data_IF_386910045919
#
_entry.id   IF_386910045919
#
_cell.length_a   1.000
_cell.length_b   1.000
_cell.length_c   1.000
_cell.angle_alpha   90.00
_cell.angle_beta   90.00
_cell.angle_gamma   90.00
#
_symmetry.space_group_name_H-M   'P 1'
#
loop_
_entity.id
_entity.type
_entity.pdbx_description
1 polymer ?
#
# COMPACT_ATOMS: atom_id res chain seq x y z
N UNK A 1 32.64 -33.99 -1.95
CA UNK A 1 32.62 -32.11 -1.53
C UNK A 1 33.20 -31.62 -2.67
N UNK A 2 32.29 -30.81 -3.25
CA UNK A 2 33.08 -29.67 -4.36
C UNK A 2 33.82 -28.98 -3.30
N UNK A 3 35.25 -28.92 -3.37
CA UNK A 3 35.99 -28.08 -2.90
C UNK A 3 35.54 -26.43 -3.90
N UNK A 4 36.23 -25.52 -2.78
CA UNK A 4 36.25 -24.19 -3.25
C UNK A 4 37.03 -24.14 -4.45
N UNK A 5 37.53 -24.55 -4.90
CA UNK A 5 38.36 -24.10 -5.96
C UNK A 5 38.00 -24.59 -7.31
N UNK A 6 37.08 -25.28 -7.63
CA UNK A 6 36.20 -25.64 -8.45
C UNK A 6 35.17 -24.57 -8.90
N UNK A 7 34.46 -23.73 -7.93
CA UNK A 7 33.88 -22.67 -7.97
C UNK A 7 34.50 -21.70 -8.40
N UNK A 8 35.57 -21.46 -8.10
CA UNK A 8 36.69 -20.29 -8.71
C UNK A 8 36.73 -20.26 -10.08
N UNK A 9 37.34 -21.48 -9.99
CA UNK A 9 37.64 -21.64 -11.79
C UNK A 9 36.00 -21.38 -13.01
N UNK A 10 35.19 -21.83 -12.04
CA UNK A 10 34.20 -22.07 -12.64
C UNK A 10 33.12 -20.43 -13.04
N UNK A 11 33.21 -19.60 -12.42
CA UNK A 11 33.07 -18.05 -12.22
C UNK A 11 34.10 -17.71 -13.15
N UNK A 12 35.44 -17.94 -13.33
CA UNK A 12 36.38 -17.59 -14.12
C UNK A 12 35.90 -17.64 -15.89
N UNK A 13 35.40 -19.05 -16.34
CA UNK A 13 34.93 -19.30 -17.85
C UNK A 13 33.79 -18.54 -18.16
N UNK A 14 32.56 -17.75 -16.86
CA UNK A 14 31.52 -17.69 -17.38
C UNK A 14 31.65 -16.22 -17.79
N UNK A 15 31.27 -16.04 -19.05
CA UNK A 15 31.23 -14.38 -19.99
C UNK A 15 30.43 -14.03 -19.37
N UNK A 16 30.41 -12.68 -18.80
CA UNK A 16 29.89 -11.69 -18.34
C UNK A 16 28.05 -11.45 -19.35
N UNK A 17 26.87 -11.86 -18.92
CA UNK A 17 26.21 -11.75 -19.70
C UNK A 17 26.20 -10.09 -19.79
N UNK A 18 25.64 -9.57 -20.57
CA UNK A 18 25.75 -8.18 -21.35
C UNK A 18 24.54 -7.66 -20.42
N UNK A 19 24.16 -7.28 -19.53
CA UNK A 19 23.29 -6.70 -18.83
C UNK A 19 23.09 -5.32 -19.82
N UNK A 20 21.58 -5.50 -20.30
CA UNK A 20 20.67 -4.36 -21.36
C UNK A 20 21.10 -2.82 -20.72
N UNK A 21 21.46 -2.13 -20.97
CA UNK A 21 21.78 -0.48 -20.24
C UNK A 21 20.40 0.05 -20.04
N UNK A 22 19.83 -0.40 -18.73
CA UNK A 22 18.84 0.56 -18.03
C UNK A 22 18.62 1.61 -18.30
N UNK A 23 18.13 2.42 -19.24
CA UNK A 23 17.91 3.59 -19.38
C UNK A 23 17.37 4.58 -17.98
N UNK A 24 18.77 5.37 -17.87
CA UNK A 24 18.55 6.43 -16.92
C UNK A 24 17.59 7.53 -16.82
N UNK A 25 16.78 7.46 -18.21
CA UNK A 25 15.98 8.72 -18.48
C UNK A 25 14.56 8.32 -17.91
N UNK A 26 13.52 8.79 -16.94
CA UNK A 26 12.25 8.29 -16.58
C UNK A 26 11.44 8.92 -17.80
N UNK A 27 10.51 7.94 -18.10
CA UNK A 27 9.54 8.05 -19.50
C UNK A 27 9.16 9.60 -19.09
N UNK A 28 9.45 10.20 -20.37
CA UNK A 28 8.94 11.45 -20.20
C UNK A 28 7.41 11.93 -20.24
N UNK A 29 6.70 10.93 -20.28
CA UNK A 29 5.42 10.95 -20.04
C UNK A 29 4.67 10.83 -18.58
N UNK A 30 5.98 9.99 -17.83
CA UNK A 30 5.86 9.84 -16.50
C UNK A 30 6.40 11.41 -15.22
N UNK A 31 7.13 12.11 -16.25
CA UNK A 31 7.80 13.28 -15.67
C UNK A 31 6.39 14.34 -16.05
N UNK A 32 5.90 14.51 -17.61
CA UNK A 32 4.99 14.79 -17.35
C UNK A 32 4.13 15.10 -16.62
N UNK A 33 3.44 13.88 -16.27
CA UNK A 33 2.66 14.06 -15.27
C UNK A 33 2.84 14.31 -13.93
N UNK A 34 4.25 14.55 -13.44
CA UNK A 34 4.77 15.42 -12.31
C UNK A 34 4.61 16.82 -12.39
N UNK A 35 4.84 17.34 -13.64
CA UNK A 35 5.55 18.44 -13.94
C UNK A 35 4.07 19.78 -13.98
N UNK A 36 2.90 19.27 -14.28
CA UNK A 36 1.60 20.01 -13.92
C UNK A 36 1.48 20.73 -12.82
N UNK A 37 2.11 21.20 -11.99
CA UNK A 37 1.84 21.86 -10.76
C UNK A 37 3.18 23.19 -10.49
N UNK A 38 2.97 23.70 -11.24
CA UNK A 38 3.55 25.53 -11.41
C UNK A 38 3.76 25.70 -12.87
N UNK A 39 3.22 26.44 -13.02
CA UNK A 39 2.44 27.91 -12.25
C UNK A 39 0.99 28.49 -12.51
N UNK A 40 0.09 28.78 -12.06
CA UNK A 40 -0.23 30.25 -12.38
C UNK A 40 -1.25 31.29 -10.85
N UNK A 41 -0.90 31.84 -10.20
CA UNK A 41 -1.55 32.03 -9.41
C UNK A 41 -2.74 33.01 -9.63
N UNK A 42 -3.85 33.03 -9.53
CA UNK A 42 -5.15 34.08 -10.28
C UNK A 42 -5.54 34.62 -8.71
N UNK A 43 -5.36 36.31 -8.83
CA UNK A 43 -6.26 37.14 -8.14
C UNK A 43 -7.34 36.71 -7.44
N UNK A 44 -7.55 37.19 -6.31
CA UNK A 44 -8.94 36.83 -6.04
C UNK A 44 -10.49 37.40 -6.71
N UNK A 45 -11.11 36.08 -6.90
CA UNK A 45 -12.69 36.71 -7.31
C UNK A 45 -13.50 35.31 -6.86
N UNK A 46 -14.14 35.44 -6.02
CA UNK A 46 -15.12 34.14 -5.09
C UNK A 46 -15.92 34.14 -6.28
N UNK A 47 -16.41 32.37 -6.96
CA UNK A 47 -17.20 32.22 -7.47
C UNK A 47 -17.30 31.09 -6.84
N UNK A 48 -18.56 30.80 -6.07
CA UNK A 48 -19.29 29.36 -5.95
C UNK A 48 -19.13 28.19 -7.05
N UNK A 49 -18.84 27.61 -6.53
CA UNK A 49 -18.55 26.10 -7.20
C UNK A 49 -18.61 24.67 -6.59
N UNK A 50 -19.52 24.04 -6.71
CA UNK A 50 -19.96 22.24 -6.42
C UNK A 50 -19.58 21.42 -6.37
N UNK A 51 -17.64 21.49 -6.68
CA UNK A 51 -16.98 20.43 -7.46
C UNK A 51 -15.75 20.85 -6.25
N UNK A 52 -15.75 20.37 -4.91
CA UNK A 52 -15.20 20.36 -4.00
C UNK A 52 -13.62 18.77 -5.13
N UNK A 53 -12.51 19.55 -5.27
CA UNK A 53 -11.58 18.51 -5.90
C UNK A 53 -10.92 17.45 -4.81
N UNK A 54 -11.52 17.24 -3.34
CA UNK A 54 -10.70 17.39 -2.36
C UNK A 54 -11.31 15.47 -2.29
N UNK A 55 -12.42 15.12 -3.56
CA UNK A 55 -13.02 13.35 -2.94
C UNK A 55 -11.85 12.50 -3.00
N UNK A 56 -10.99 12.26 -4.02
CA UNK A 56 -9.77 11.17 -4.23
C UNK A 56 -8.64 11.42 -3.45
N UNK A 57 -8.94 10.43 -2.23
CA UNK A 57 -8.13 10.28 -1.46
C UNK A 57 -6.77 8.76 -1.95
N UNK A 58 -5.98 9.40 -1.98
CA UNK A 58 -5.15 8.22 -2.61
C UNK A 58 -4.03 8.01 -1.59
N UNK A 59 -4.00 6.80 -0.68
CA UNK A 59 -3.12 6.26 0.37
C UNK A 59 -1.88 5.53 0.10
N UNK A 60 -1.08 5.99 -0.35
CA UNK A 60 0.68 5.91 -0.19
C UNK A 60 0.97 5.09 -1.44
N UNK A 61 0.04 4.33 -1.70
CA UNK A 61 0.29 3.59 -3.18
C UNK A 61 1.24 2.35 -2.46
N UNK A 62 2.38 1.89 -3.10
CA UNK A 62 3.12 0.70 -2.97
C UNK A 62 4.35 1.59 -2.62
N UNK A 63 5.20 1.85 -1.76
CA UNK A 63 5.76 2.30 -0.97
C UNK A 63 7.42 2.00 -0.98
N UNK A 64 7.57 0.48 -1.54
CA UNK A 64 8.58 0.02 -1.81
C UNK A 64 9.51 -0.81 -0.31
N UNK A 65 8.54 -1.08 0.37
CA UNK A 65 8.94 -1.28 1.99
C UNK A 65 8.83 -2.84 1.46
N UNK A 66 9.97 -3.88 1.13
CA UNK A 66 9.61 -4.91 0.57
C UNK A 66 10.69 -5.59 1.32
N UNK A 67 10.29 -6.48 2.17
CA UNK A 67 11.03 -7.73 3.28
C UNK A 67 10.64 -9.15 2.96
N UNK A 68 10.89 -9.95 3.79
CA UNK A 68 10.50 -11.09 3.44
C UNK A 68 9.18 -11.53 4.35
N UNK A 69 8.15 -10.71 4.23
CA UNK A 69 7.11 -10.50 5.40
C UNK A 69 5.47 -10.93 4.90
N UNK A 70 4.57 -11.61 5.55
CA UNK A 70 3.20 -11.84 5.51
C UNK A 70 2.67 -11.13 4.52
N UNK A 71 1.69 -11.36 3.77
CA UNK A 71 0.68 -10.41 3.00
C UNK A 71 -0.12 -9.08 3.60
N UNK A 72 -0.11 -9.81 4.49
CA UNK A 72 -1.33 -8.85 5.91
C UNK A 72 -0.20 -7.80 6.07
N UNK A 73 1.07 -7.91 6.76
CA UNK A 73 1.97 -7.27 7.35
C UNK A 73 2.38 -6.26 6.53
N UNK A 74 2.84 -6.20 5.02
CA UNK A 74 2.92 -5.76 3.42
C UNK A 74 2.27 -4.82 3.40
N UNK A 75 0.95 -5.39 3.58
CA UNK A 75 -0.68 -4.34 3.69
C UNK A 75 -0.76 -2.71 5.03
N UNK A 76 -0.50 -3.79 6.13
CA UNK A 76 0.25 -2.55 7.29
C UNK A 76 0.84 -1.77 7.55
N UNK A 77 2.46 -2.16 6.55
CA UNK A 77 3.40 -1.40 6.24
C UNK A 77 3.19 -0.12 5.59
N UNK A 78 2.46 -0.30 4.47
CA UNK A 78 1.72 0.44 3.27
C UNK A 78 0.36 1.49 3.47
N UNK A 79 -0.39 1.06 5.33
CA UNK A 79 -1.47 1.33 5.09
C UNK A 79 -2.58 1.13 4.06
N UNK A 80 -2.17 0.06 3.26
CA UNK A 80 -3.34 -0.44 2.17
C UNK A 80 -4.32 -1.49 3.07
N UNK A 81 -4.10 -2.00 4.50
CA UNK A 81 -4.60 -2.71 5.30
C UNK A 81 -6.28 -2.72 5.44
N UNK A 82 -7.01 -3.90 5.23
CA UNK A 82 -8.46 -2.78 5.64
C UNK A 82 -8.86 -2.23 7.28
N UNK A 83 -7.71 -2.63 8.20
CA UNK A 83 -8.40 -2.00 9.18
C UNK A 83 -7.86 -0.50 8.89
N UNK A 84 -6.59 -0.06 8.56
CA UNK A 84 -6.52 0.87 8.43
C UNK A 84 -7.30 1.91 7.79
N UNK A 85 -7.43 0.94 6.85
CA UNK A 85 -8.90 1.60 5.52
C UNK A 85 -10.32 2.45 5.81
N UNK A 86 -10.78 1.05 7.26
CA UNK A 86 -11.61 1.60 7.84
C UNK A 86 -11.89 2.72 9.12
N UNK A 87 -10.26 2.40 9.83
CA UNK A 87 -10.25 3.69 10.71
C UNK A 87 -10.09 5.17 9.77
N UNK A 88 -9.70 5.21 8.88
CA UNK A 88 -10.35 6.35 7.87
C UNK A 88 -10.84 6.78 7.63
N UNK A 89 -12.37 5.73 7.26
CA UNK A 89 -13.38 5.77 6.85
C UNK A 89 -13.50 6.02 7.90
N UNK A 90 -13.70 5.98 9.14
CA UNK A 90 -14.59 6.83 10.24
C UNK A 90 -13.67 7.97 10.77
N UNK A 91 -12.39 8.12 10.87
CA UNK A 91 -12.09 9.05 11.13
C UNK A 91 -12.30 10.61 10.24
N UNK A 92 -12.88 10.24 9.04
CA UNK A 92 -13.65 11.17 8.21
C UNK A 92 -14.69 11.69 7.86
N UNK A 93 -15.50 10.99 8.82
CA UNK A 93 -16.74 11.40 9.21
C UNK A 93 -17.29 12.40 10.12
N UNK A 94 -17.03 13.38 10.00
CA UNK A 94 -17.40 14.22 10.95
C UNK A 94 -18.73 14.28 12.23
N UNK A 95 -19.65 13.52 11.38
CA UNK A 95 -20.69 13.04 12.64
C UNK A 95 -20.28 12.00 13.29
N UNK A 96 -19.17 11.55 13.16
CA UNK A 96 -19.20 10.50 14.13
C UNK A 96 -17.90 10.37 15.42
N UNK A 97 -17.37 11.45 15.34
CA UNK A 97 -16.22 11.67 16.47
C UNK A 97 -16.39 10.90 17.33
N UNK A 98 -17.09 10.97 18.55
CA UNK A 98 -16.97 10.25 19.83
C UNK A 98 -17.41 8.79 19.20
N UNK A 99 -18.72 8.72 18.83
CA UNK A 99 -19.14 7.73 18.63
C UNK A 99 -18.50 6.69 17.77
N UNK A 100 -17.43 6.84 16.96
CA UNK A 100 -16.65 6.34 16.15
C UNK A 100 -15.24 5.80 17.17
N UNK A 101 -14.91 6.57 18.03
CA UNK A 101 -13.70 6.09 19.02
C UNK A 101 -13.93 4.64 19.24
N UNK A 102 -15.25 4.06 19.53
CA UNK A 102 -14.68 2.55 20.47
C UNK A 102 -14.67 2.15 18.81
N UNK A 103 -15.18 2.13 18.07
CA UNK A 103 -14.95 1.15 16.25
C UNK A 103 -13.86 1.12 16.34
N UNK A 104 -13.21 2.51 16.29
CA UNK A 104 -11.69 2.59 15.85
C UNK A 104 -11.04 2.24 16.45
N UNK A 105 -10.97 1.94 17.97
CA UNK A 105 -10.49 0.95 18.96
C UNK A 105 -10.17 -0.34 18.48
N UNK A 106 -11.35 -0.94 18.23
CA UNK A 106 -11.66 -2.43 18.04
C UNK A 106 -11.05 -2.58 16.98
N UNK A 107 -10.76 -1.64 15.90
CA UNK A 107 -10.19 -2.02 14.52
C UNK A 107 -8.98 -2.21 15.19
N UNK A 108 -8.15 -1.29 15.81
CA UNK A 108 -6.80 -1.19 16.00
C UNK A 108 -6.33 -2.81 16.94
N UNK A 109 -7.40 -3.10 17.55
CA UNK A 109 -6.96 -4.27 18.41
C UNK A 109 -6.96 -5.33 17.42
N UNK A 110 -7.58 -5.57 16.68
CA UNK A 110 -7.88 -6.55 15.58
C UNK A 110 -6.72 -6.43 14.54
N UNK A 111 -5.92 -5.06 14.05
CA UNK A 111 -5.05 -5.18 13.55
C UNK A 111 -3.76 -5.87 14.21
N UNK A 112 -3.65 -4.98 15.58
CA UNK A 112 -2.55 -6.02 16.25
C UNK A 112 -2.86 -7.05 16.35
N UNK A 113 -3.83 -7.67 16.82
CA UNK A 113 -4.09 -9.36 16.68
C UNK A 113 -3.58 -9.83 15.97
N UNK A 114 -3.79 -9.59 14.55
CA UNK A 114 -3.57 -10.51 13.39
C UNK A 114 -2.03 -9.88 12.91
N UNK A 115 -1.55 -9.43 13.10
CA UNK A 115 -0.26 -8.72 13.31
C UNK A 115 0.82 -9.51 13.65
N UNK A 116 0.52 -9.97 15.41
CA UNK A 116 0.80 -10.53 16.02
C UNK A 116 1.04 -11.80 15.93
N UNK A 117 -0.25 -12.89 15.31
CA UNK A 117 -0.86 -14.17 14.85
C UNK A 117 0.29 -14.41 13.71
N UNK A 118 0.55 -13.40 12.45
CA UNK A 118 1.26 -13.26 11.28
C UNK A 118 2.48 -13.71 11.85
N UNK A 119 2.89 -12.98 12.59
CA UNK A 119 4.50 -12.93 13.11
C UNK A 119 4.61 -14.33 14.07
N UNK A 120 3.81 -14.86 14.76
CA UNK A 120 4.09 -15.97 15.63
C UNK A 120 3.65 -17.06 14.59
N UNK A 121 3.11 -17.35 13.78
CA UNK A 121 2.67 -18.35 12.65
C UNK A 121 3.63 -18.33 11.64
N UNK A 122 3.79 -16.87 11.02
CA UNK A 122 4.73 -17.39 10.10
C UNK A 122 3.29 -16.91 8.80
N UNK A 123 2.44 -16.68 8.85
CA UNK A 123 1.41 -16.66 8.13
C UNK A 123 0.12 -15.91 8.23
N UNK A 124 -0.70 -15.58 7.70
CA UNK A 124 -1.91 -14.58 8.32
C UNK A 124 -2.98 -15.51 8.62
N UNK A 125 -3.68 -14.80 9.68
CA UNK A 125 -4.55 -15.22 10.63
C UNK A 125 -5.53 -15.98 9.40
N UNK A 126 -6.36 -17.17 9.52
CA UNK A 126 -7.04 -17.93 8.68
C UNK A 126 -8.64 -17.07 7.86
N UNK A 127 -8.94 -16.40 9.20
CA UNK A 127 -10.23 -15.33 8.90
C UNK A 127 -9.95 -14.65 8.37
N UNK A 128 -9.04 -14.08 7.75
CA UNK A 128 -8.46 -12.57 7.06
C UNK A 128 -7.97 -13.06 5.72
N UNK A 129 -7.54 -14.69 5.37
CA UNK A 129 -7.52 -15.31 3.79
C UNK A 129 -8.25 -15.92 3.78
N UNK A 130 -9.77 -16.33 4.90
CA UNK A 130 -10.69 -17.05 4.17
C UNK A 130 -11.87 -16.16 4.41
N UNK A 131 -11.66 -14.79 4.21
CA UNK A 131 -12.84 -14.15 4.22
C UNK A 131 -13.48 -14.32 2.65
N UNK A 132 -14.51 -13.84 2.57
CA UNK A 132 -15.01 -13.33 1.23
C UNK A 132 -16.05 -12.33 1.80
N UNK A 133 -16.75 -11.53 0.37
CA UNK A 133 -17.59 -10.32 -0.01
C UNK A 133 -18.85 -11.37 0.60
N UNK A 134 -20.08 -10.88 1.35
CA UNK A 134 -21.54 -11.59 1.93
C UNK A 134 -22.06 -11.45 0.40
N UNK A 135 -22.84 -12.34 0.02
CA UNK A 135 -23.62 -12.24 -1.13
C UNK A 135 -24.75 -11.79 -0.23
N UNK A 136 -25.12 -10.86 -1.87
CA UNK A 136 -26.32 -9.95 -1.70
C UNK A 136 -27.27 -10.44 -1.55
N UNK A 137 -28.07 -10.88 -0.46
CA UNK A 137 -29.63 -11.80 -0.61
C UNK A 137 -30.29 -11.28 -1.43
N UNK A 138 -30.75 -11.60 -2.52
CA UNK A 138 -32.13 -11.13 -2.41
C UNK A 138 -33.29 -11.46 -2.40
N UNK A 139 -33.84 -10.04 -1.71
CA UNK A 139 -34.75 -10.31 -1.29
C UNK A 139 -36.13 -11.46 -1.41
N UNK A 140 -36.14 -12.20 -0.20
CA UNK A 140 -37.19 -12.88 -0.18
C UNK A 140 -38.76 -12.12 0.03
#
# INVERSE_FOLDING_TARGET
MLNNSQLTAALEKAKPKKRKEVQPEPNKDFVKIISVREQDEPSESEEDSDDDPECIIVRGGYTEKGNIDTPLELAIRNQTDRFSLAMDAIDRMPHLHNAGASAREKLRVQQQAASNEAYENGSDPEYLTNWKWPERKKGS
#
